data_IF_719276582872
#
_entry.id   IF_719276582872
#
_cell.length_a   1.000
_cell.length_b   1.000
_cell.length_c   1.000
_cell.angle_alpha   90.00
_cell.angle_beta   90.00
_cell.angle_gamma   90.00
#
_symmetry.space_group_name_H-M   'P 1'
#
loop_
_entity.id
_entity.type
_entity.pdbx_description
1 polymer ?
#
# COMPACT_ATOMS: atom_id res chain seq x y z
N UNK A 1 25.39 20.39 -12.94
CA UNK A 1 25.64 20.01 -11.21
C UNK A 1 26.28 18.53 -11.14
N UNK A 2 27.32 18.85 -9.85
CA UNK A 2 27.99 17.29 -10.30
C UNK A 2 27.55 16.31 -9.46
N UNK A 3 27.53 14.80 -9.88
CA UNK A 3 27.36 13.40 -9.50
C UNK A 3 27.27 12.74 -7.83
N UNK A 4 28.03 13.92 -7.00
CA UNK A 4 28.26 13.74 -5.63
C UNK A 4 27.62 14.06 -4.39
N UNK A 5 26.32 14.37 -4.59
CA UNK A 5 25.34 14.95 -3.11
C UNK A 5 24.55 13.98 -2.48
N UNK A 6 24.23 12.64 -2.93
CA UNK A 6 23.80 11.52 -2.79
C UNK A 6 24.74 10.64 -1.76
N UNK A 7 26.04 10.09 -2.37
CA UNK A 7 27.07 9.65 -1.59
C UNK A 7 27.72 10.07 -0.24
N UNK A 8 27.49 11.53 0.10
CA UNK A 8 27.88 11.82 0.90
C UNK A 8 26.74 11.85 2.16
N UNK A 9 25.77 10.81 2.40
CA UNK A 9 24.82 10.87 3.36
C UNK A 9 24.38 9.60 3.62
N UNK A 10 24.64 8.35 3.11
CA UNK A 10 24.58 7.66 3.67
C UNK A 10 25.74 6.95 4.28
N UNK A 11 25.31 5.75 5.29
CA UNK A 11 26.43 5.57 6.63
C UNK A 11 27.58 4.73 5.93
N UNK A 12 28.56 5.00 6.27
CA UNK A 12 29.77 3.85 5.52
C UNK A 12 29.52 2.53 5.42
N UNK A 13 28.85 1.89 6.74
CA UNK A 13 28.49 0.53 7.39
C UNK A 13 27.55 -0.18 6.18
N UNK A 14 26.44 0.66 5.76
CA UNK A 14 25.43 0.77 4.91
C UNK A 14 26.27 0.26 3.36
N UNK A 15 26.95 1.31 3.24
CA UNK A 15 27.48 0.96 1.95
C UNK A 15 28.48 -0.20 1.43
N UNK A 16 29.63 -0.24 2.53
CA UNK A 16 29.76 -1.63 3.04
C UNK A 16 29.32 -3.10 2.78
N UNK A 17 28.14 -3.11 3.48
CA UNK A 17 27.09 -3.85 3.53
C UNK A 17 26.51 -4.40 1.68
N UNK A 18 26.10 -2.96 1.61
CA UNK A 18 25.56 -3.19 -0.03
C UNK A 18 26.41 -3.72 -0.89
N UNK A 19 28.37 -3.09 -1.03
CA UNK A 19 29.09 -4.09 -1.26
C UNK A 19 29.40 -5.50 -1.57
N UNK A 20 29.08 -6.07 0.04
CA UNK A 20 28.99 -7.40 -0.17
C UNK A 20 27.50 -8.06 -0.77
N UNK A 21 26.73 -7.63 -0.11
CA UNK A 21 25.44 -8.60 -0.96
C UNK A 21 25.19 -8.22 -1.87
N UNK A 22 26.01 -7.04 -3.04
CA UNK A 22 24.78 -6.77 -4.40
C UNK A 22 26.44 -6.91 -5.52
N UNK A 23 27.85 -6.84 -5.11
CA UNK A 23 28.63 -6.90 -5.73
C UNK A 23 28.95 -6.02 -6.97
N UNK A 24 28.99 -6.42 -7.87
CA UNK A 24 29.07 -5.48 -9.28
C UNK A 24 28.01 -4.71 -9.61
N UNK A 25 26.53 -5.16 -8.78
CA UNK A 25 25.30 -4.06 -9.12
C UNK A 25 25.47 -3.17 -8.46
N UNK A 26 25.98 -2.97 -6.73
CA UNK A 26 26.30 -1.85 -6.42
C UNK A 26 26.33 -0.86 -6.41
N UNK A 27 26.96 -0.18 -7.77
CA UNK A 27 27.32 1.21 -8.15
C UNK A 27 25.57 1.67 -8.63
N UNK A 28 25.17 1.04 -9.09
CA UNK A 28 23.59 0.58 -10.07
C UNK A 28 22.52 0.84 -8.71
N UNK A 29 22.61 0.76 -8.01
CA UNK A 29 21.85 0.28 -6.31
C UNK A 29 22.05 1.83 -5.64
N UNK A 30 23.52 2.48 -5.78
CA UNK A 30 23.57 3.59 -4.62
C UNK A 30 23.29 4.57 -5.82
N UNK A 31 23.36 4.48 -7.17
CA UNK A 31 22.80 5.27 -7.90
C UNK A 31 21.05 5.72 -8.27
N UNK A 32 20.58 4.33 -7.40
CA UNK A 32 18.82 4.59 -8.05
C UNK A 32 18.69 5.34 -6.51
N UNK A 33 19.01 5.94 -5.75
CA UNK A 33 18.96 7.18 -4.43
C UNK A 33 18.66 8.27 -5.14
N UNK A 34 20.00 8.45 -6.09
CA UNK A 34 19.60 9.86 -7.15
C UNK A 34 18.16 10.13 -7.83
N UNK A 35 17.51 8.72 -7.93
CA UNK A 35 16.57 8.82 -9.06
C UNK A 35 15.41 9.22 -8.54
N UNK A 36 14.43 10.03 -9.29
CA UNK A 36 13.11 10.21 -8.98
C UNK A 36 12.41 9.71 -7.92
N UNK A 37 11.76 9.52 -7.28
CA UNK A 37 10.61 8.69 -6.58
C UNK A 37 9.00 8.24 -7.50
N UNK A 38 9.09 7.30 -7.53
CA UNK A 38 7.61 6.87 -7.48
C UNK A 38 6.82 7.41 -6.88
N UNK A 39 5.41 7.25 -7.38
CA UNK A 39 4.15 7.94 -6.71
C UNK A 39 3.09 7.19 -7.12
N UNK A 40 2.55 6.46 -6.02
CA UNK A 40 1.41 6.01 -6.41
C UNK A 40 0.35 5.85 -5.57
N UNK A 41 -0.95 5.53 -6.60
CA UNK A 41 -2.36 5.48 -5.88
C UNK A 41 -3.18 4.67 -6.17
N UNK A 42 -3.72 3.62 -5.30
CA UNK A 42 -4.77 2.75 -5.66
C UNK A 42 -6.35 3.49 -5.55
N UNK A 43 -6.65 2.77 -6.62
CA UNK A 43 -8.84 3.21 -6.20
C UNK A 43 -9.19 1.91 -5.53
N UNK A 44 -9.99 2.50 -4.58
CA UNK A 44 -10.73 1.53 -3.96
C UNK A 44 -11.71 0.95 -5.03
N UNK A 45 -11.94 -0.48 -4.94
CA UNK A 45 -12.75 -1.07 -5.80
C UNK A 45 -14.12 -1.40 -5.30
N UNK A 46 -14.23 -1.06 -4.24
CA UNK A 46 -15.59 -1.26 -3.66
C UNK A 46 -16.23 0.18 -3.52
N UNK A 47 -15.63 1.37 -4.11
CA UNK A 47 -16.42 2.52 -4.25
C UNK A 47 -16.07 2.71 -6.14
N UNK A 48 -14.91 2.89 -6.29
CA UNK A 48 -15.07 2.64 -7.82
C UNK A 48 -14.60 1.64 -8.56
N UNK A 49 -15.64 0.74 -8.36
CA UNK A 49 -15.48 -0.58 -9.97
C UNK A 49 -14.71 -0.52 -10.77
N UNK A 50 -13.76 -1.40 -10.83
CA UNK A 50 -12.65 -1.49 -12.57
C UNK A 50 -13.79 -1.45 -13.44
N UNK A 51 -14.74 -2.04 -13.45
CA UNK A 51 -15.76 -2.91 -14.34
C UNK A 51 -16.47 -1.69 -14.62
N UNK A 52 -16.82 -0.30 -14.26
CA UNK A 52 -17.22 0.75 -14.93
C UNK A 52 -16.12 2.07 -14.87
N UNK A 53 -15.03 1.94 -14.50
CA UNK A 53 -14.22 3.33 -15.17
C UNK A 53 -14.42 3.71 -16.43
N UNK A 54 -15.08 2.93 -17.24
CA UNK A 54 -15.16 3.25 -18.75
C UNK A 54 -16.29 4.53 -19.45
N UNK A 55 -16.75 4.47 -17.74
CA UNK A 55 -18.60 5.42 -18.34
C UNK A 55 -18.13 6.27 -16.65
N UNK A 56 -17.36 6.23 -15.99
CA UNK A 56 -17.02 6.99 -14.58
C UNK A 56 -16.53 8.24 -14.86
N UNK A 57 -17.08 9.41 -14.51
CA UNK A 57 -16.26 10.73 -14.49
C UNK A 57 -15.40 11.24 -13.62
N UNK A 58 -16.05 10.54 -12.47
CA UNK A 58 -14.83 10.26 -11.36
C UNK A 58 -13.73 10.03 -11.59
N UNK A 59 -13.38 9.07 -12.26
CA UNK A 59 -12.36 7.93 -12.40
C UNK A 59 -11.89 8.80 -13.93
N UNK A 60 -12.20 9.75 -14.76
CA UNK A 60 -11.78 10.08 -15.81
C UNK A 60 -11.53 11.61 -15.48
N UNK A 61 -12.00 12.20 -14.52
CA UNK A 61 -11.52 13.27 -14.24
C UNK A 61 -10.28 13.11 -12.99
N UNK A 62 -10.13 12.05 -12.59
CA UNK A 62 -8.54 12.23 -11.83
C UNK A 62 -7.81 11.87 -12.60
N UNK A 63 -7.73 10.76 -13.35
CA UNK A 63 -6.96 10.21 -14.28
C UNK A 63 -6.33 11.40 -15.19
N UNK A 64 -7.12 12.55 -15.42
CA UNK A 64 -6.53 13.51 -15.88
C UNK A 64 -6.05 14.44 -15.47
N UNK A 65 -6.55 14.84 -14.22
CA UNK A 65 -5.91 15.40 -13.27
C UNK A 65 -4.93 15.33 -12.70
N UNK A 66 -4.50 14.31 -12.48
CA UNK A 66 -3.33 13.38 -11.48
C UNK A 66 -2.65 12.98 -12.80
N UNK A 67 -2.93 13.00 -13.58
CA UNK A 67 -1.39 12.04 -14.66
C UNK A 67 -1.46 10.42 -14.63
N UNK A 68 -2.72 10.16 -14.41
CA UNK A 68 -2.71 8.72 -13.84
C UNK A 68 -1.98 7.86 -15.07
N UNK A 69 -0.56 7.21 -14.75
CA UNK A 69 -0.12 5.91 -15.51
C UNK A 69 -0.40 4.14 -15.05
N UNK A 70 -0.84 3.45 -15.08
CA UNK A 70 -1.25 2.04 -14.92
C UNK A 70 -0.50 1.97 -14.65
N UNK A 71 -0.39 0.68 -13.18
CA UNK A 71 1.25 -0.21 -12.59
C UNK A 71 0.73 -1.61 -13.43
N UNK A 72 1.50 -2.39 -13.90
CA UNK A 72 1.66 -3.31 -14.29
C UNK A 72 1.41 -4.50 -13.85
N UNK A 73 1.54 -4.94 -12.31
CA UNK A 73 1.21 -5.66 -11.55
C UNK A 73 0.34 -5.73 -10.46
N UNK A 74 -0.68 -4.21 -10.88
CA UNK A 74 -1.59 -3.83 -10.14
C UNK A 74 -2.47 -3.28 -10.81
N UNK A 75 -3.91 -3.66 -10.71
CA UNK A 75 -4.97 -3.96 -11.51
C UNK A 75 -5.99 -2.31 -11.50
N UNK A 76 -5.68 -1.83 -10.07
CA UNK A 76 -5.97 -0.98 -9.01
C UNK A 76 -5.03 0.24 -9.12
N UNK A 77 -4.27 0.10 -9.40
CA UNK A 77 -2.84 1.19 -8.94
C UNK A 77 -2.43 1.58 -10.56
N UNK A 78 -1.91 3.13 -9.87
CA UNK A 78 -1.68 3.79 -11.09
C UNK A 78 -0.61 4.79 -10.35
N UNK A 79 0.73 5.39 -11.26
CA UNK A 79 1.41 6.26 -11.02
C UNK A 79 0.94 7.84 -10.85
N UNK A 80 1.49 8.42 -10.77
CA UNK A 80 0.97 10.00 -10.42
C UNK A 80 1.59 10.89 -10.65
N UNK A 81 1.59 11.96 -11.07
CA UNK A 81 2.91 13.38 -10.89
C UNK A 81 3.57 13.62 -9.70
N UNK A 82 4.65 13.82 -10.00
CA UNK A 82 4.85 14.13 -8.42
C UNK A 82 5.07 16.17 -7.72
N UNK A 83 3.87 17.02 -8.36
CA UNK A 83 3.88 17.91 -8.73
C UNK A 83 2.02 17.65 -7.71
N UNK A 84 1.53 16.73 -7.86
CA UNK A 84 0.16 16.82 -7.81
C UNK A 84 0.09 16.46 -6.17
N UNK A 85 -1.00 16.97 -5.39
CA UNK A 85 -1.08 16.23 -4.29
C UNK A 85 -2.52 15.65 -3.90
N UNK A 86 -2.64 14.06 -4.19
CA UNK A 86 -3.80 13.57 -4.31
C UNK A 86 -4.57 13.51 -2.91
N UNK A 87 -3.66 13.69 -1.75
CA UNK A 87 -4.58 13.52 -0.09
C UNK A 87 -5.17 14.67 0.29
N UNK A 88 -5.04 15.81 -0.59
CA UNK A 88 -5.68 16.98 -0.30
C UNK A 88 -7.32 17.12 -1.29
N UNK A 89 -7.17 16.39 -2.19
CA UNK A 89 -8.66 16.62 -2.72
C UNK A 89 -9.76 15.78 -1.86
N UNK A 90 -11.02 15.92 -2.11
CA UNK A 90 -11.95 15.10 -1.71
C UNK A 90 -12.46 13.94 -2.02
N UNK A 91 -12.39 13.04 -2.79
CA UNK A 91 -11.80 11.83 -3.02
C UNK A 91 -11.07 11.53 -1.89
N UNK A 92 -10.02 11.83 -2.10
CA UNK A 92 -9.59 10.96 -0.69
C UNK A 92 -10.14 10.82 0.65
N UNK A 93 -10.65 11.69 1.39
CA UNK A 93 -11.43 12.04 2.15
C UNK A 93 -12.24 10.79 2.28
N UNK A 94 -13.35 11.11 0.98
CA UNK A 94 -14.39 10.41 1.20
C UNK A 94 -13.62 8.48 0.45
N UNK A 95 -12.30 7.97 0.70
CA UNK A 95 -11.78 7.02 0.56
C UNK A 95 -12.00 6.22 -1.07
N UNK A 96 -11.67 7.02 -2.06
CA UNK A 96 -12.29 6.61 -3.48
C UNK A 96 -10.66 6.07 -3.82
N UNK A 97 -9.74 6.09 -3.16
CA UNK A 97 -7.99 5.70 -3.52
C UNK A 97 -7.62 6.03 -2.41
N UNK A 98 -6.76 5.14 -1.90
CA UNK A 98 -5.92 4.58 -0.95
C UNK A 98 -4.06 5.30 -1.73
N UNK A 99 -2.85 6.55 -0.99
CA UNK A 99 -1.78 6.65 -1.60
C UNK A 99 -0.98 5.47 -1.00
N UNK A 100 -0.33 5.17 -2.20
CA UNK A 100 0.88 3.80 -1.93
C UNK A 100 1.88 3.81 -2.70
N UNK A 101 2.77 3.54 -2.08
CA UNK A 101 4.36 3.32 -2.73
C UNK A 101 4.09 2.23 -3.88
N UNK A 102 4.08 2.12 -5.03
CA UNK A 102 3.84 0.76 -5.92
C UNK A 102 4.78 0.09 -5.74
N UNK A 103 5.49 -0.55 -5.20
CA UNK A 103 6.60 -1.40 -4.56
C UNK A 103 5.75 -2.43 -4.09
N UNK A 104 5.19 -1.47 -2.25
CA UNK A 104 4.81 -1.86 -1.76
C UNK A 104 3.32 -2.79 -1.79
N UNK A 105 2.35 -2.38 -2.81
CA UNK A 105 1.09 -3.10 -3.76
C UNK A 105 1.56 -4.32 -4.54
N UNK A 106 2.86 -4.55 -4.40
CA UNK A 106 3.24 -6.35 -4.92
C UNK A 106 3.36 -7.26 -3.96
N UNK A 107 3.34 -6.82 -2.28
CA UNK A 107 3.05 -7.86 -1.64
C UNK A 107 1.75 -8.20 -1.60
N UNK A 108 0.74 -7.32 -1.41
CA UNK A 108 -0.53 -7.70 -1.52
C UNK A 108 -1.08 -8.27 -2.53
N UNK A 109 -0.99 -8.08 -3.71
CA UNK A 109 -1.49 -8.80 -5.22
C UNK A 109 -0.72 -10.49 -5.25
N UNK A 110 0.45 -10.46 -4.79
CA UNK A 110 1.22 -11.95 -4.55
C UNK A 110 0.00 -12.55 -3.19
N UNK A 111 -0.19 -12.06 -2.27
CA UNK A 111 -1.22 -13.03 -1.34
C UNK A 111 -2.72 -13.62 -2.26
N UNK A 112 -3.16 -13.15 -3.30
CA UNK A 112 -4.26 -13.45 -3.90
C UNK A 112 -5.62 -13.53 -3.21
N UNK A 113 -5.71 -12.62 -2.29
CA UNK A 113 -6.80 -12.61 -1.21
C UNK A 113 -8.16 -12.44 -2.17
N UNK A 114 -9.22 -13.84 -2.01
CA UNK A 114 -10.43 -13.94 -2.37
C UNK A 114 -11.33 -13.78 -1.55
N UNK A 115 -12.97 -13.37 -1.83
CA UNK A 115 -13.85 -13.06 -1.56
C UNK A 115 -13.85 -14.24 -0.42
N UNK A 116 -14.19 -13.98 0.37
CA UNK A 116 -14.91 -15.10 1.78
C UNK A 116 -13.48 -15.95 2.23
N UNK A 117 -12.27 -15.31 1.98
CA UNK A 117 -10.65 -15.97 3.07
C UNK A 117 -11.53 -15.31 4.73
N UNK A 118 -10.56 -15.96 5.52
CA UNK A 118 -9.95 -15.61 6.58
C UNK A 118 -8.68 -15.35 6.69
N UNK A 119 -8.13 -13.97 6.61
CA UNK A 119 -6.99 -13.33 6.17
C UNK A 119 -6.45 -12.72 7.57
N UNK A 120 -4.65 -13.07 7.99
CA UNK A 120 -4.32 -11.79 8.47
C UNK A 120 -3.55 -11.02 8.16
N UNK A 121 -3.88 -9.84 8.14
CA UNK A 121 -2.54 -8.96 8.09
C UNK A 121 -1.83 -8.46 9.51
N UNK A 122 -1.15 -9.19 10.09
CA UNK A 122 -0.37 -8.91 11.56
C UNK A 122 0.46 -7.34 11.84
N UNK A 123 0.95 -6.31 10.58
CA UNK A 123 1.26 -5.68 10.89
C UNK A 123 1.21 -4.38 9.90
N UNK A 124 -0.13 -3.91 10.25
CA UNK A 124 -0.78 -3.26 9.34
C UNK A 124 -1.02 -2.17 9.00
N UNK A 125 -0.70 -1.01 9.97
CA UNK A 125 -0.80 0.12 9.81
C UNK A 125 0.53 0.80 8.79
N UNK A 126 -0.51 1.78 8.29
CA UNK A 126 -1.53 2.67 8.19
C UNK A 126 -2.71 1.94 7.35
N UNK A 127 -2.05 1.37 7.31
CA UNK A 127 -3.25 -0.16 6.07
C UNK A 127 -3.62 0.24 4.77
N UNK A 128 -2.19 0.34 3.73
CA UNK A 128 -2.25 0.43 2.82
C UNK A 128 -2.20 -0.95 2.15
N UNK A 129 -1.40 -1.81 2.87
CA UNK A 129 -2.14 -3.51 2.83
C UNK A 129 -3.21 -4.06 2.49
N UNK A 130 -3.58 -3.64 4.19
CA UNK A 130 -4.78 -4.25 4.46
C UNK A 130 -6.06 -3.44 3.95
N UNK A 131 -5.93 -2.20 3.09
CA UNK A 131 -7.46 -2.07 2.29
C UNK A 131 -6.58 -2.30 0.82
N UNK A 132 -5.71 -2.99 0.52
CA UNK A 132 -5.84 -3.51 -0.72
C UNK A 132 -6.23 -4.87 -0.70
N UNK A 133 -5.88 -5.40 0.09
CA UNK A 133 -6.98 -7.18 0.22
C UNK A 133 -7.84 -6.98 0.70
N UNK A 134 -8.74 -6.28 1.91
CA UNK A 134 -10.05 -5.71 1.97
C UNK A 134 -10.46 -5.27 0.46
N UNK A 135 -9.81 -4.78 -0.27
CA UNK A 135 -10.40 -4.34 -1.71
C UNK A 135 -10.40 -5.45 -2.75
N UNK A 136 -9.74 -6.53 -2.49
CA UNK A 136 -9.80 -7.63 -3.27
C UNK A 136 -10.89 -8.94 -2.28
N UNK A 137 -10.87 -8.98 -1.30
CA UNK A 137 -12.05 -9.35 -0.53
C UNK A 137 -14.02 -9.20 -0.87
N UNK A 138 -13.42 -7.83 -1.38
CA UNK A 138 -14.92 -8.00 -1.49
C UNK A 138 -16.19 -7.56 -1.04
N UNK A 139 -15.65 -6.98 0.79
CA UNK A 139 -15.96 -6.63 1.62
C UNK A 139 -16.99 -8.34 2.33
N UNK A 140 -16.66 -9.43 1.74
CA UNK A 140 -16.83 -10.50 2.12
C UNK A 140 -15.52 -11.46 2.98
N UNK A 141 -16.25 -12.78 3.80
CA UNK A 141 -15.02 -13.29 4.98
C UNK A 141 -14.67 -11.98 5.36
N UNK A 142 -13.44 -12.09 6.80
CA UNK A 142 -12.98 -11.60 7.73
C UNK A 142 -11.74 -11.49 7.21
N UNK A 143 -11.35 -10.12 7.47
CA UNK A 143 -9.80 -9.40 7.35
C UNK A 143 -9.29 -8.92 8.87
N UNK A 144 -8.23 -9.66 9.58
CA UNK A 144 -7.88 -9.52 11.22
C UNK A 144 -6.78 -8.59 10.85
N UNK A 145 -6.72 -7.32 11.39
CA UNK A 145 -5.86 -5.79 10.54
C UNK A 145 -4.77 -5.50 12.34
N UNK A 146 -4.01 -6.21 12.44
CA UNK A 146 -3.46 -5.87 13.74
C UNK A 146 -2.08 -5.07 13.55
N UNK A 147 -2.17 -4.02 14.31
CA UNK A 147 -0.83 -3.37 14.98
C UNK A 147 -0.48 -3.38 16.00
N UNK A 148 0.32 -3.91 16.43
CA UNK A 148 0.96 -3.76 17.89
C UNK A 148 0.96 -2.12 18.71
N UNK A 149 1.63 -1.02 17.70
CA UNK A 149 1.55 0.27 18.51
C UNK A 149 -0.07 1.12 18.76
N UNK A 150 -0.83 1.24 19.95
CA UNK A 150 -1.88 1.60 20.16
C UNK A 150 -2.14 2.88 19.05
N UNK A 151 -1.15 4.13 19.06
CA UNK A 151 -1.70 5.34 18.27
C UNK A 151 -1.66 5.03 16.44
N UNK A 152 -0.92 3.87 16.00
CA UNK A 152 -0.77 3.41 14.54
C UNK A 152 -2.10 2.50 14.43
N UNK A 153 -2.83 1.65 15.34
CA UNK A 153 -3.98 1.19 15.31
C UNK A 153 -5.30 1.84 14.95
N UNK A 154 -5.08 2.92 15.75
CA UNK A 154 -5.84 4.45 15.40
C UNK A 154 -6.17 4.60 13.96
N UNK A 155 -4.90 4.84 13.62
CA UNK A 155 -4.84 5.80 12.42
C UNK A 155 -5.36 4.31 11.19
N UNK A 156 -4.88 3.19 10.94
CA UNK A 156 -5.23 2.04 10.57
C UNK A 156 -6.92 1.91 10.90
N UNK A 157 -7.37 2.19 11.77
CA UNK A 157 -8.73 2.05 12.08
C UNK A 157 -9.80 3.20 11.61
N UNK A 158 -9.03 4.20 11.18
CA UNK A 158 -9.73 5.53 10.66
C UNK A 158 -9.47 5.32 9.33
N UNK A 159 -8.89 4.92 8.98
CA UNK A 159 -8.15 4.55 7.14
C UNK A 159 -9.18 3.23 6.65
N UNK A 160 -9.51 1.88 7.44
CA UNK A 160 -10.44 1.20 7.36
C UNK A 160 -11.89 1.61 7.05
N UNK A 161 -12.41 3.00 8.48
CA UNK A 161 -13.82 3.53 8.35
C UNK A 161 -13.57 4.13 7.25
N UNK A 162 -12.38 5.48 7.03
CA UNK A 162 -12.54 5.95 5.52
C UNK A 162 -12.51 5.57 4.12
N UNK A 163 -12.13 4.05 4.34
CA UNK A 163 -12.30 3.46 2.99
C UNK A 163 -13.40 2.57 2.75
N UNK A 164 -13.95 2.09 3.67
CA UNK A 164 -15.39 1.62 4.04
C UNK A 164 -15.55 0.29 3.91
N UNK A 165 -14.45 -0.33 4.60
CA UNK A 165 -14.30 -1.98 4.53
C UNK A 165 -15.10 -2.30 5.65
N UNK A 166 -15.60 -2.98 5.57
CA UNK A 166 -16.69 -3.95 6.53
C UNK A 166 -16.59 -4.85 7.20
N UNK A 167 -15.94 -5.89 6.31
CA UNK A 167 -15.17 -6.92 6.69
C UNK A 167 -13.70 -7.13 7.23
N UNK A 168 -13.34 -5.61 7.64
CA UNK A 168 -11.91 -5.75 8.60
C UNK A 168 -11.99 -5.51 9.87
N UNK A 169 -11.23 -6.22 10.95
CA UNK A 169 -11.47 -6.03 12.09
C UNK A 169 -10.03 -5.39 12.49
N UNK A 170 -9.91 -4.31 13.39
CA UNK A 170 -8.33 -4.07 13.46
C UNK A 170 -8.37 -4.37 14.90
N UNK A 171 -6.98 -4.96 15.25
CA UNK A 171 -6.99 -5.58 16.62
C UNK A 171 -5.33 -4.62 17.25
N UNK A 172 -5.28 -4.70 18.24
CA UNK A 172 -4.09 -4.06 18.81
C UNK A 172 -3.33 -5.31 20.09
N UNK A 173 -2.30 -5.81 19.20
CA UNK A 173 -2.06 -7.08 20.36
C UNK A 173 -0.62 -7.25 19.77
N UNK A 174 0.39 -8.33 20.58
CA UNK A 174 1.67 -9.51 20.36
C UNK A 174 1.16 -10.43 19.48
N UNK A 175 2.02 -11.08 18.64
CA UNK A 175 1.41 -11.69 17.96
C UNK A 175 1.28 -13.37 18.75
N UNK A 176 1.74 -13.51 19.98
CA UNK A 176 1.62 -14.55 20.88
C UNK A 176 -0.17 -14.57 21.05
N UNK A 177 -0.25 -13.31 21.88
CA UNK A 177 -1.79 -13.26 22.11
C UNK A 177 -2.47 -13.88 20.67
N UNK A 178 -2.15 -13.06 19.80
CA UNK A 178 -3.33 -13.83 18.75
C UNK A 178 -2.86 -14.95 18.33
N UNK A 179 -2.21 -15.59 18.21
CA UNK A 179 -1.70 -17.27 18.23
C UNK A 179 -2.21 -17.72 19.51
N UNK A 180 -2.28 -17.63 20.72
CA UNK A 180 -3.16 -18.24 21.71
C UNK A 180 -4.63 -18.01 21.22
N UNK A 181 -5.08 -16.77 20.58
CA UNK A 181 -6.85 -16.89 19.91
C UNK A 181 -7.26 -17.41 19.03
N UNK A 182 -6.23 -17.37 18.02
CA UNK A 182 -6.78 -17.75 16.96
C UNK A 182 -5.45 -19.06 16.40
N UNK A 183 -5.94 -20.07 16.93
CA UNK A 183 -4.90 -21.10 16.17
C UNK A 183 -5.39 -21.73 15.31
N UNK A 184 -5.00 -21.40 14.53
CA UNK A 184 -4.93 -22.05 12.89
C UNK A 184 -6.22 -21.78 12.43
N UNK A 185 -6.51 -20.69 12.45
CA UNK A 185 -7.07 -19.99 12.23
C UNK A 185 -7.66 -18.98 10.63
N UNK A 186 -6.54 -18.63 10.15
CA UNK A 186 -6.58 -18.02 8.77
C UNK A 186 -5.95 -19.29 7.80
N UNK A 187 -6.89 -18.58 6.60
CA UNK A 187 -6.90 -19.08 5.24
C UNK A 187 -5.26 -18.88 4.25
N UNK A 188 -5.11 -17.28 5.46
CA UNK A 188 -3.79 -16.93 4.71
C UNK A 188 -3.02 -15.59 6.25
#
# INVERSE_FOLDING_TARGET
MSLTHVRSLLPEAFIQQARQLLGDETPAFLASYDAPRAYGLRFNPIKLPPQQWNGDQRFHALTQMFGLEPIDWCKTGFYYNEEVRPGKHPYHAAGLYYIQEPSAMSAAEALEAQPGETILDLAAAPGGKTTQIAGAMQNQGLLIANEIHPARAKILSENVERCGFRNTVVTCATPDQLSERFPVFFDR
#
